data_IF_366411264882
#
_entry.id   IF_366411264882
#
_cell.length_a   1.000
_cell.length_b   1.000
_cell.length_c   1.000
_cell.angle_alpha   90.00
_cell.angle_beta   90.00
_cell.angle_gamma   90.00
#
_symmetry.space_group_name_H-M   'P 1'
#
loop_
_entity.id
_entity.type
_entity.pdbx_description
1 polymer ?
#
# COMPACT_ATOMS: atom_id res chain seq x y z
N UNK A 1 -6.39 2.91 2.89
CA UNK A 1 -6.40 2.85 4.36
C UNK A 1 -6.15 4.48 4.70
N UNK A 2 -7.11 5.46 5.51
CA UNK A 2 -6.34 6.55 6.36
C UNK A 2 -6.05 6.41 7.05
N UNK A 3 -4.70 7.41 7.41
CA UNK A 3 -3.67 7.28 8.05
C UNK A 3 -3.09 8.85 9.11
N UNK A 4 -3.00 8.87 9.71
CA UNK A 4 -2.62 10.56 10.94
C UNK A 4 -1.13 9.21 11.64
N UNK A 5 -0.75 10.33 11.93
CA UNK A 5 0.63 10.12 12.83
C UNK A 5 0.29 10.92 14.27
N UNK A 6 -0.08 10.25 15.59
CA UNK A 6 0.04 10.62 16.66
C UNK A 6 1.19 11.02 16.99
N UNK A 7 1.27 12.25 17.58
CA UNK A 7 2.27 13.16 18.40
C UNK A 7 2.99 12.46 19.56
N UNK A 8 3.72 11.51 19.09
CA UNK A 8 4.26 10.50 20.54
C UNK A 8 5.77 9.75 19.73
N UNK A 9 6.49 9.55 20.66
CA UNK A 9 8.06 9.61 20.22
C UNK A 9 7.94 7.92 19.20
N UNK A 10 6.96 7.54 19.75
CA UNK A 10 6.89 5.98 19.05
C UNK A 10 6.74 6.07 17.15
N UNK A 11 6.31 6.59 17.11
CA UNK A 11 5.81 7.40 15.38
C UNK A 11 7.40 7.54 14.51
N UNK A 12 8.10 8.38 15.32
CA UNK A 12 9.78 9.09 14.82
C UNK A 12 10.53 7.37 14.80
N UNK A 13 9.98 6.28 15.33
CA UNK A 13 10.85 5.18 15.16
C UNK A 13 10.56 4.28 13.86
N UNK A 14 9.42 3.83 14.06
CA UNK A 14 8.89 2.99 13.05
C UNK A 14 8.72 3.37 11.73
N UNK A 15 9.29 2.78 10.80
CA UNK A 15 9.54 3.29 9.29
C UNK A 15 7.91 3.94 8.74
N UNK A 16 7.00 2.57 8.58
CA UNK A 16 5.85 3.50 8.99
C UNK A 16 5.24 4.75 9.41
N UNK A 17 5.59 5.10 10.77
CA UNK A 17 5.21 6.04 11.13
C UNK A 17 6.15 7.25 10.90
N UNK A 18 7.08 7.02 10.18
CA UNK A 18 7.98 7.90 9.38
C UNK A 18 7.57 8.11 8.10
N UNK A 19 7.07 7.30 7.54
CA UNK A 19 6.32 7.68 6.32
C UNK A 19 5.39 8.66 6.45
N UNK A 20 4.19 7.92 7.44
CA UNK A 20 3.00 9.12 7.33
C UNK A 20 3.79 10.43 7.57
N UNK A 21 4.05 10.49 8.95
CA UNK A 21 4.81 11.95 8.98
C UNK A 21 5.02 12.67 8.20
N UNK A 22 6.19 12.50 7.18
CA UNK A 22 6.85 12.63 6.03
C UNK A 22 5.78 13.53 4.90
N UNK A 23 4.77 12.20 4.86
CA UNK A 23 3.94 12.81 3.77
C UNK A 23 2.65 13.51 4.50
N UNK A 24 2.36 13.80 5.89
CA UNK A 24 1.87 14.87 6.21
C UNK A 24 2.22 15.86 6.56
N UNK A 25 3.84 16.36 6.82
CA UNK A 25 4.71 17.58 6.88
C UNK A 25 4.59 17.63 5.16
N UNK A 26 4.44 17.35 4.47
CA UNK A 26 4.48 17.86 2.94
C UNK A 26 2.48 17.74 2.59
N UNK A 27 2.02 18.28 3.37
CA UNK A 27 0.41 18.92 3.09
C UNK A 27 -0.38 17.76 2.79
N UNK A 28 -0.17 16.54 3.16
CA UNK A 28 -0.59 15.15 3.58
C UNK A 28 -0.98 14.35 2.19
N UNK A 29 -2.38 14.01 1.66
CA UNK A 29 -2.75 13.28 0.31
C UNK A 29 -1.94 11.73 0.01
N UNK A 30 -2.00 11.36 -0.90
CA UNK A 30 -1.34 9.99 -1.08
C UNK A 30 -0.33 9.66 -0.68
N UNK A 31 0.11 8.64 0.10
CA UNK A 31 1.03 8.34 0.55
C UNK A 31 1.84 7.08 -0.43
N UNK A 32 1.60 5.94 -0.25
CA UNK A 32 1.68 4.77 -1.29
C UNK A 32 0.42 3.99 -1.66
N UNK A 33 0.88 2.88 -2.50
CA UNK A 33 0.06 1.77 -2.71
C UNK A 33 0.59 0.50 -2.30
N UNK A 34 0.07 -0.58 -2.22
CA UNK A 34 0.35 -1.64 -1.30
C UNK A 34 -0.30 -2.63 -1.99
N UNK A 35 0.66 -3.76 -2.40
CA UNK A 35 0.50 -5.48 -2.34
C UNK A 35 0.24 -5.97 -1.41
N UNK A 36 -1.25 -6.70 -1.30
CA UNK A 36 -1.62 -7.88 -0.72
C UNK A 36 -1.20 -9.12 -1.33
N UNK A 37 -0.18 -9.64 -0.66
CA UNK A 37 0.54 -11.28 -0.97
C UNK A 37 0.29 -12.29 -0.30
N UNK A 38 -0.07 -13.56 -0.59
CA UNK A 38 -0.22 -14.52 0.00
C UNK A 38 0.87 -15.34 1.02
N UNK A 39 2.00 -14.72 0.15
CA UNK A 39 3.50 -15.35 0.66
C UNK A 39 4.54 -14.28 0.28
N UNK A 40 5.32 -13.59 1.44
CA UNK A 40 5.99 -12.30 1.37
C UNK A 40 7.52 -12.98 0.77
N UNK A 41 8.12 -14.12 0.90
CA UNK A 41 9.11 -14.72 0.83
C UNK A 41 9.61 -14.60 -0.28
N UNK A 42 9.04 -14.56 -1.34
CA UNK A 42 9.88 -14.45 -3.06
C UNK A 42 10.03 -12.59 -2.90
N UNK A 43 9.79 -11.81 -2.38
CA UNK A 43 9.58 -10.68 -2.32
C UNK A 43 10.94 -10.36 -0.97
N UNK A 44 10.88 -10.96 0.04
CA UNK A 44 11.98 -10.99 0.79
C UNK A 44 13.28 -11.19 0.25
N UNK A 45 13.57 -12.77 -0.60
CA UNK A 45 14.37 -13.28 -1.53
C UNK A 45 14.96 -12.02 -2.22
N UNK A 46 14.09 -11.56 -3.28
CA UNK A 46 14.44 -10.52 -4.21
C UNK A 46 14.70 -9.27 -3.73
N UNK A 47 14.46 -8.28 -2.68
CA UNK A 47 14.94 -7.10 -1.93
C UNK A 47 16.41 -7.06 -0.74
N UNK A 48 16.33 -8.56 -0.89
CA UNK A 48 17.28 -9.00 -0.16
C UNK A 48 17.42 -8.85 1.74
N UNK A 49 15.76 -8.73 2.41
CA UNK A 49 15.96 -8.79 3.61
C UNK A 49 14.54 -8.89 3.76
N UNK A 50 14.48 -9.49 5.44
CA UNK A 50 13.17 -10.17 5.81
C UNK A 50 12.18 -8.76 5.93
N UNK A 51 11.12 -9.14 5.80
CA UNK A 51 9.83 -8.80 6.05
C UNK A 51 9.51 -8.49 7.59
N UNK A 52 9.03 -7.19 7.99
CA UNK A 52 8.57 -7.04 9.57
C UNK A 52 6.94 -6.93 10.00
N UNK A 53 7.67 -7.48 11.13
CA UNK A 53 6.08 -8.19 11.65
C UNK A 53 5.36 -6.92 11.80
N UNK A 54 4.02 -6.52 11.68
CA UNK A 54 3.20 -5.27 11.94
C UNK A 54 2.08 -5.94 13.22
N UNK A 55 1.55 -5.35 13.76
CA UNK A 55 0.40 -5.51 14.67
C UNK A 55 -1.01 -4.50 14.83
N UNK A 56 -1.87 -4.71 15.00
CA UNK A 56 -3.05 -3.98 15.34
C UNK A 56 -3.58 -4.48 16.64
N UNK A 57 -3.71 -4.05 17.55
CA UNK A 57 -4.99 -4.27 18.62
C UNK A 57 -6.33 -3.57 18.61
N UNK A 58 -7.12 -4.36 18.13
CA UNK A 58 -8.44 -3.66 17.81
C UNK A 58 -9.46 -3.28 19.73
N UNK A 59 -10.39 -2.40 19.31
CA UNK A 59 -11.05 -2.09 20.43
C UNK A 59 -12.31 -3.05 21.19
N UNK A 60 -12.24 -4.61 19.92
CA UNK A 60 -12.89 -5.49 20.80
C UNK A 60 -11.90 -6.89 21.24
N UNK A 61 -10.75 -6.34 20.98
CA UNK A 61 -9.51 -7.13 22.10
C UNK A 61 -9.28 -7.99 20.84
N UNK A 62 -9.36 -8.18 19.42
CA UNK A 62 -8.98 -9.08 18.73
C UNK A 62 -7.56 -8.25 18.02
N UNK A 63 -6.36 -9.11 18.35
CA UNK A 63 -5.10 -8.52 17.40
C UNK A 63 -5.13 -9.07 15.90
N UNK A 64 -4.86 -8.07 15.16
CA UNK A 64 -4.72 -8.40 13.36
C UNK A 64 -3.44 -7.94 13.52
N UNK A 65 -2.47 -9.18 12.71
CA UNK A 65 -1.03 -9.26 12.88
C UNK A 65 -1.17 -9.43 10.83
N UNK A 66 -0.18 -9.63 11.02
CA UNK A 66 0.79 -9.33 9.39
C UNK A 66 1.99 -8.98 9.34
N UNK A 67 3.05 -9.40 8.08
CA UNK A 67 4.17 -8.71 7.66
C UNK A 67 4.05 -7.91 6.69
N UNK A 68 5.15 -7.38 6.41
CA UNK A 68 5.10 -6.18 5.79
C UNK A 68 6.73 -6.06 5.06
N UNK A 69 7.01 -5.60 3.76
CA UNK A 69 8.26 -4.94 3.58
C UNK A 69 7.40 -3.76 2.24
N UNK A 70 8.93 -3.22 1.96
CA UNK A 70 9.35 -2.27 1.25
C UNK A 70 8.56 -0.75 1.70
N UNK A 71 9.03 -0.67 3.18
CA UNK A 71 7.90 0.87 3.40
C UNK A 71 9.02 1.51 3.60
N UNK A 72 10.01 1.51 3.61
CA UNK A 72 11.62 2.37 3.25
C UNK A 72 11.68 2.57 1.41
N UNK A 73 11.70 1.57 0.67
CA UNK A 73 11.51 1.63 -0.96
C UNK A 73 10.85 2.67 -0.71
N UNK A 74 9.50 2.45 -0.53
CA UNK A 74 7.91 4.12 -0.84
C UNK A 74 8.90 5.33 -0.56
N UNK A 75 9.50 5.49 0.84
CA UNK A 75 10.17 6.56 1.28
C UNK A 75 11.18 7.27 0.17
N UNK A 76 11.79 6.30 -0.61
CA UNK A 76 13.12 6.71 -1.86
C UNK A 76 12.69 6.57 -2.82
N UNK A 77 11.27 5.80 -3.11
CA UNK A 77 10.75 6.10 -4.67
C UNK A 77 9.34 5.51 -4.24
N UNK A 78 8.83 6.78 -4.45
CA UNK A 78 7.25 6.73 -4.12
C UNK A 78 6.63 5.90 -5.18
N UNK A 79 6.79 5.46 -6.65
CA UNK A 79 5.96 4.61 -7.75
C UNK A 79 6.52 3.23 -7.30
N UNK A 80 7.09 3.46 -6.41
CA UNK A 80 6.95 1.85 -6.14
C UNK A 80 6.56 1.10 -4.68
N UNK A 81 5.30 0.21 -5.00
CA UNK A 81 4.49 -0.52 -3.88
C UNK A 81 5.47 -0.83 -2.51
N UNK A 82 4.86 -1.13 -1.88
CA UNK A 82 5.16 -2.00 -0.57
C UNK A 82 4.54 -3.14 -0.28
N UNK A 83 4.26 -4.16 0.09
CA UNK A 83 3.80 -5.77 0.23
C UNK A 83 3.29 -5.56 1.25
N UNK A 84 2.26 -6.68 2.13
CA UNK A 84 1.67 -7.10 3.06
C UNK A 84 1.46 -8.58 3.24
N UNK A 85 1.56 -9.10 4.24
CA UNK A 85 0.91 -10.56 4.15
C UNK A 85 0.42 -10.16 5.76
N UNK A 86 -1.30 -10.95 5.10
CA UNK A 86 -1.92 -11.04 6.57
C UNK A 86 -1.84 -12.66 6.97
N UNK A 87 -1.34 -12.14 8.57
CA UNK A 87 -1.39 -13.57 9.03
C UNK A 87 -2.49 -13.90 10.27
N UNK A 88 -3.21 -13.19 10.62
CA UNK A 88 -4.70 -13.21 11.37
C UNK A 88 -5.78 -13.91 10.12
N UNK A 89 -6.82 -14.40 10.74
CA UNK A 89 -7.90 -14.83 10.12
C UNK A 89 -8.45 -14.42 8.66
N UNK A 90 -8.40 -14.78 7.82
CA UNK A 90 -9.20 -13.85 6.78
C UNK A 90 -10.27 -13.56 7.01
N UNK A 91 -11.14 -14.31 8.23
CA UNK A 91 -12.56 -13.29 8.75
C UNK A 91 -12.19 -11.85 9.82
N UNK A 92 -11.21 -11.54 9.79
CA UNK A 92 -10.54 -10.88 10.61
C UNK A 92 -10.20 -9.61 9.79
N UNK A 93 -9.56 -9.87 8.51
CA UNK A 93 -8.96 -8.89 7.34
C UNK A 93 -10.28 -7.75 7.10
N UNK A 94 -9.76 -6.89 7.17
CA UNK A 94 -10.27 -5.36 7.52
C UNK A 94 -11.26 -4.51 6.43
N UNK A 95 -11.20 -5.63 5.52
CA UNK A 95 -12.00 -5.85 4.70
C UNK A 95 -13.35 -6.64 4.53
N UNK A 96 -13.19 -7.45 5.55
CA UNK A 96 -14.17 -8.54 5.61
C UNK A 96 -15.74 -7.50 6.04
N UNK A 97 -16.38 -7.98 4.95
CA UNK A 97 -17.83 -7.71 4.98
C UNK A 97 -18.25 -6.28 3.97
N UNK A 98 -17.05 -6.40 3.37
CA UNK A 98 -17.19 -4.88 1.76
C UNK A 98 -17.78 -5.85 1.17
N UNK A 99 -19.06 -5.35 0.36
CA UNK A 99 -19.47 -5.06 -0.48
C UNK A 99 -18.88 -5.43 -1.83
N UNK A 100 -19.21 -5.97 -2.87
CA UNK A 100 -18.81 -5.74 -4.27
C UNK A 100 -18.88 -4.14 -5.15
N UNK A 101 -19.10 -3.32 -4.69
CA UNK A 101 -18.88 -1.89 -4.97
C UNK A 101 -19.18 -0.82 -3.40
N UNK A 102 -18.45 -0.14 -3.30
CA UNK A 102 -17.40 0.44 -4.24
C UNK A 102 -16.13 -0.40 -4.91
N UNK A 103 -15.27 -0.66 -5.86
CA UNK A 103 -13.88 -1.25 -5.79
C UNK A 103 -13.24 -0.34 -6.53
N UNK A 104 -11.57 -0.48 -6.55
CA UNK A 104 -10.66 -0.26 -6.75
C UNK A 104 -10.81 -1.10 -8.19
N UNK A 105 -10.78 -0.06 -9.62
CA UNK A 105 -10.58 -0.54 -10.74
C UNK A 105 -9.13 -0.32 -11.56
N UNK A 106 -9.08 0.75 -11.15
CA UNK A 106 -7.67 1.90 -11.78
C UNK A 106 -6.99 2.63 -10.48
N UNK A 107 -5.15 2.33 -11.01
CA UNK A 107 -4.75 3.50 -9.98
C UNK A 107 -3.82 4.07 -11.53
N UNK A 108 -3.67 5.77 -10.97
CA UNK A 108 -2.44 6.58 -12.20
C UNK A 108 -1.30 6.18 -10.71
N UNK A 109 -0.54 5.76 -11.55
CA UNK A 109 1.50 6.13 -10.87
C UNK A 109 1.50 7.23 -11.49
N UNK A 110 2.50 8.24 -10.95
CA UNK A 110 3.45 9.12 -11.47
C UNK A 110 4.63 8.37 -11.70
N UNK A 111 5.30 8.00 -12.47
CA UNK A 111 6.77 7.89 -12.40
C UNK A 111 6.52 6.94 -13.70
N UNK A 112 7.47 5.58 -13.96
CA UNK A 112 7.48 4.67 -14.80
C UNK A 112 7.18 3.28 -14.68
N UNK A 113 6.60 2.30 -15.62
CA UNK A 113 6.48 1.08 -15.40
C UNK A 113 7.70 0.26 -15.43
N UNK A 114 9.03 0.54 -16.09
CA UNK A 114 10.14 -0.21 -15.98
C UNK A 114 10.36 -0.06 -14.87
N UNK A 115 10.50 0.98 -13.75
CA UNK A 115 11.29 0.72 -12.68
C UNK A 115 10.23 0.11 -11.44
N UNK A 116 9.05 0.16 -12.06
CA UNK A 116 8.02 -0.65 -11.06
C UNK A 116 8.41 -2.08 -11.44
N UNK A 117 8.21 -2.33 -12.95
CA UNK A 117 8.66 -3.80 -13.05
C UNK A 117 9.84 -4.35 -12.64
N UNK A 118 10.90 -3.50 -12.55
CA UNK A 118 12.18 -4.03 -11.97
C UNK A 118 12.41 -4.22 -10.44
N UNK A 119 11.68 -3.80 -10.09
CA UNK A 119 11.08 -3.73 -8.73
C UNK A 119 10.09 -4.65 -8.05
N UNK A 120 9.37 -5.01 -8.98
CA UNK A 120 8.44 -6.17 -8.57
C UNK A 120 9.14 -7.78 -8.90
N UNK A 121 10.10 -7.27 -9.71
CA UNK A 121 10.04 -8.89 -10.38
C UNK A 121 9.72 -9.56 -11.59
N UNK A 122 7.86 -8.62 -11.98
CA UNK A 122 7.32 -9.24 -12.79
C UNK A 122 6.51 -7.68 -13.20
N UNK A 123 5.71 -8.11 -14.52
CA UNK A 123 4.98 -7.02 -14.96
C UNK A 123 4.01 -6.57 -14.43
N UNK A 124 4.40 -5.21 -14.10
CA UNK A 124 2.84 -4.71 -13.16
C UNK A 124 1.77 -5.06 -13.71
N UNK A 125 1.56 -5.05 -15.00
CA UNK A 125 0.16 -5.93 -15.80
C UNK A 125 -0.40 -7.24 -15.35
N UNK A 126 0.54 -7.75 -14.58
CA UNK A 126 0.17 -9.30 -13.81
C UNK A 126 0.19 -9.04 -12.92
N UNK A 127 -0.96 -7.69 -12.24
CA UNK A 127 -1.24 -7.56 -10.73
C UNK A 127 -3.18 -7.52 -11.19
N UNK A 128 -3.57 -8.50 -10.62
CA UNK A 128 -4.99 -9.04 -10.64
C UNK A 128 -5.95 -8.32 -10.29
N UNK A 129 -7.19 -7.75 -11.03
CA UNK A 129 -8.53 -7.00 -10.19
C UNK A 129 -8.22 -5.81 -10.61
N UNK A 130 -6.96 -4.91 -10.91
CA UNK A 130 -6.52 -3.47 -10.83
C UNK A 130 -6.11 -3.12 -12.14
N UNK A 131 -5.86 -2.16 -13.19
CA UNK A 131 -5.38 -1.51 -14.38
C UNK A 131 -4.28 -0.86 -13.31
N UNK A 132 -2.74 -0.82 -13.72
CA UNK A 132 -2.16 0.56 -13.56
C UNK A 132 -1.44 1.41 -14.50
N UNK A 133 -2.14 2.34 -14.71
CA UNK A 133 -1.84 3.40 -15.53
C UNK A 133 -0.28 4.38 -14.68
N UNK A 134 0.83 4.32 -15.63
CA UNK A 134 1.96 5.25 -15.72
C UNK A 134 1.14 7.04 -16.22
N UNK A 135 1.15 7.80 -15.59
CA UNK A 135 1.45 9.15 -16.05
C UNK A 135 2.35 10.08 -15.63
N UNK A 136 2.29 11.51 -16.71
CA UNK A 136 3.74 11.98 -16.27
C UNK A 136 3.71 12.91 -15.40
N UNK A 137 3.79 12.54 -14.28
CA UNK A 137 3.65 13.25 -13.19
C UNK A 137 4.95 13.00 -12.19
N UNK A 138 5.40 13.53 -11.16
CA UNK A 138 5.67 13.01 -9.77
C UNK A 138 5.99 11.40 -9.39
N UNK A 139 6.77 11.29 -9.07
CA UNK A 139 6.99 9.34 -8.78
C UNK A 139 5.80 9.93 -7.38
N UNK A 140 5.12 8.65 -7.56
CA UNK A 140 3.67 8.58 -6.53
C UNK A 140 2.23 7.82 -6.87
N UNK A 141 1.58 7.71 -5.93
CA UNK A 141 0.53 7.36 -6.33
C UNK A 141 -0.86 8.82 -6.47
N UNK A 142 -1.08 9.25 -7.78
CA UNK A 142 -1.75 10.15 -8.44
C UNK A 142 -3.14 10.14 -7.89
N UNK A 143 -3.97 9.31 -8.67
CA UNK A 143 -5.55 9.03 -8.35
C UNK A 143 -5.77 7.83 -8.15
N UNK A 144 -6.58 7.31 -7.69
CA UNK A 144 -7.29 6.01 -7.66
C UNK A 144 -8.75 6.47 -8.25
N UNK A 145 -9.14 5.39 -8.94
CA UNK A 145 -10.78 4.96 -9.62
C UNK A 145 -11.37 3.88 -9.06
N UNK A 146 -12.64 4.37 -8.59
CA UNK A 146 -13.64 3.66 -7.74
C UNK A 146 -14.22 3.47 -8.70
N UNK A 147 -14.82 2.12 -9.03
CA UNK A 147 -16.26 1.74 -9.70
C UNK A 147 -16.86 2.15 -8.75
N UNK A 148 -18.10 2.53 -9.06
CA UNK A 148 -19.46 2.55 -8.31
C UNK A 148 -20.63 1.76 -9.00
N UNK A 149 -22.07 2.08 -8.44
CA UNK A 149 -23.16 1.94 -9.01
C UNK A 149 -23.53 3.08 -9.99
N UNK A 150 -22.80 4.08 -9.90
CA UNK A 150 -22.75 5.28 -11.03
C UNK A 150 -22.39 5.04 -11.98
N UNK A 151 -21.08 4.83 -12.12
CA UNK A 151 -19.89 4.61 -13.22
C UNK A 151 -18.97 4.91 -12.44
N UNK A 152 -17.87 5.13 -13.02
CA UNK A 152 -16.33 5.36 -12.19
C UNK A 152 -15.85 6.88 -11.84
N UNK A 153 -15.60 6.65 -10.42
CA UNK A 153 -15.05 7.87 -9.63
C UNK A 153 -13.13 8.09 -9.57
N UNK A 154 -12.94 8.90 -10.08
CA UNK A 154 -11.41 9.20 -9.90
C UNK A 154 -11.24 10.35 -8.64
N UNK A 155 -10.53 9.77 -7.80
CA UNK A 155 -9.98 10.45 -6.61
C UNK A 155 -8.79 10.58 -6.75
N UNK A 156 -8.71 12.05 -7.15
CA UNK A 156 -6.97 12.86 -6.76
C UNK A 156 -6.82 13.36 -5.02
#
# INVERSE_FOLDING_TARGET
EVVATLDHPAADRAPFGQAVKHRAERGGGWMAWVLAVDDVEPMEQRLGRPAVDGMRHRPDGVDLTWKQLGIKDVMEDPQVPFFVQWLSEAADHPSTGAGELPRIERLEIGGDAASVTEFLGSSVDAIDGVTIDFVDDEPGLVAVHLATHRGSVRLD
#
